data_IF_286606425894
#
_entry.id   IF_286606425894
#
_cell.length_a   1.000
_cell.length_b   1.000
_cell.length_c   1.000
_cell.angle_alpha   90.00
_cell.angle_beta   90.00
_cell.angle_gamma   90.00
#
_symmetry.space_group_name_H-M   'P 1'
#
loop_
_entity.id
_entity.type
_entity.pdbx_description
1 polymer ?
#
# COMPACT_ATOMS: atom_id res chain seq x y z
N UNK A 1 17.73 -8.34 87.69
CA UNK A 1 17.96 -8.48 85.76
C UNK A 1 17.54 -6.99 85.49
N UNK A 2 18.25 -6.22 84.43
CA UNK A 2 19.55 -6.03 83.65
C UNK A 2 19.22 -6.69 82.47
N UNK A 3 19.07 -6.69 81.22
CA UNK A 3 20.05 -5.75 80.81
C UNK A 3 18.87 -5.07 79.22
N UNK A 4 18.88 -4.01 79.07
CA UNK A 4 20.26 -2.80 78.17
C UNK A 4 20.28 -3.38 76.93
N UNK A 5 19.29 -1.92 76.20
CA UNK A 5 19.90 -1.56 74.47
C UNK A 5 20.12 -2.43 73.51
N UNK A 6 19.90 -2.12 72.67
CA UNK A 6 20.14 -1.81 70.92
C UNK A 6 19.53 -1.14 69.99
N UNK A 7 20.21 0.03 69.18
CA UNK A 7 19.63 0.75 68.12
C UNK A 7 19.68 0.28 67.26
N UNK A 8 18.89 0.70 66.26
CA UNK A 8 18.84 0.05 64.86
C UNK A 8 17.52 0.53 64.00
N UNK A 9 18.53 1.99 63.17
CA UNK A 9 17.90 2.41 62.54
C UNK A 9 17.88 1.15 60.74
N UNK A 10 16.78 1.81 60.11
CA UNK A 10 17.06 0.85 58.55
C UNK A 10 16.74 1.95 58.03
N UNK A 11 16.87 2.77 57.33
CA UNK A 11 16.55 3.66 56.41
C UNK A 11 16.53 2.23 54.75
N UNK A 12 15.35 2.33 54.12
CA UNK A 12 14.77 1.31 53.03
C UNK A 12 14.90 2.59 52.48
N UNK A 13 16.08 2.64 51.48
CA UNK A 13 16.67 3.54 50.27
C UNK A 13 15.88 2.60 49.23
N UNK A 14 14.33 3.16 48.77
CA UNK A 14 13.93 2.71 46.98
C UNK A 14 14.37 3.51 46.39
N UNK A 15 15.69 3.16 45.55
CA UNK A 15 16.44 3.31 44.52
C UNK A 15 14.97 3.06 43.10
N UNK A 16 14.26 3.92 42.79
CA UNK A 16 13.31 3.97 41.82
C UNK A 16 14.69 3.96 40.82
N UNK A 17 14.84 2.69 39.83
CA UNK A 17 15.24 2.52 38.74
C UNK A 17 15.31 2.99 37.28
N UNK A 18 15.02 4.45 37.20
CA UNK A 18 14.34 4.68 35.87
C UNK A 18 15.27 4.23 34.61
N UNK A 19 14.52 3.22 33.82
CA UNK A 19 15.10 3.18 33.19
C UNK A 19 14.77 4.12 31.76
N UNK A 20 16.21 4.24 31.31
CA UNK A 20 16.10 5.50 30.60
C UNK A 20 15.88 4.75 28.59
N UNK A 21 14.30 4.76 28.36
CA UNK A 21 14.43 4.58 27.30
C UNK A 21 15.24 5.51 26.06
N UNK A 22 16.38 4.33 26.07
CA UNK A 22 17.09 4.66 24.44
C UNK A 22 16.19 5.02 23.45
N UNK A 23 15.40 6.39 23.43
CA UNK A 23 15.03 6.69 21.70
C UNK A 23 16.64 6.60 20.70
N UNK A 24 16.28 5.32 20.07
CA UNK A 24 17.41 5.60 19.30
C UNK A 24 16.53 6.45 17.98
N UNK A 25 17.57 7.95 18.10
CA UNK A 25 16.79 8.33 17.26
C UNK A 25 17.42 8.40 16.03
N UNK A 26 16.78 7.43 14.62
CA UNK A 26 17.60 7.27 13.52
C UNK A 26 18.11 8.70 12.73
N UNK A 27 19.04 9.33 12.98
CA UNK A 27 19.49 9.90 12.28
C UNK A 27 19.36 10.42 10.77
N UNK A 28 19.01 11.11 10.06
CA UNK A 28 19.10 10.87 8.71
C UNK A 28 19.99 10.81 8.15
N UNK A 29 20.24 9.57 6.77
CA UNK A 29 21.14 9.85 6.28
C UNK A 29 21.53 10.99 5.26
N UNK A 30 22.95 11.37 5.62
CA UNK A 30 22.88 12.69 5.16
C UNK A 30 23.43 12.90 3.92
N UNK A 31 23.56 11.73 2.92
CA UNK A 31 23.64 11.72 1.74
C UNK A 31 22.30 11.69 1.22
N UNK A 32 21.16 10.98 1.81
CA UNK A 32 19.53 11.06 1.29
C UNK A 32 18.69 12.17 1.42
N UNK A 33 19.68 13.17 2.36
CA UNK A 33 18.76 14.11 2.60
C UNK A 33 19.67 15.36 1.93
N UNK A 34 20.63 14.88 1.17
CA UNK A 34 21.31 16.39 0.27
C UNK A 34 20.52 15.80 -0.63
N UNK A 35 20.44 14.44 -1.47
CA UNK A 35 19.70 14.18 -2.75
C UNK A 35 18.03 14.86 -2.66
N UNK A 36 17.19 14.68 -1.70
CA UNK A 36 16.35 14.77 -1.37
C UNK A 36 15.94 16.85 -1.44
N UNK A 37 17.36 16.90 -1.42
CA UNK A 37 16.88 18.73 -1.12
C UNK A 37 16.97 18.78 -2.40
N UNK A 38 17.93 18.90 -3.39
CA UNK A 38 18.68 18.81 -4.97
C UNK A 38 17.21 18.69 -5.33
N UNK A 39 16.45 17.50 -5.50
CA UNK A 39 15.19 17.45 -6.38
C UNK A 39 14.03 17.91 -5.25
N UNK A 40 14.15 18.86 -4.82
CA UNK A 40 13.00 19.94 -3.84
C UNK A 40 13.08 21.38 -4.68
N UNK A 41 14.49 21.04 -4.95
CA UNK A 41 14.65 23.06 -5.58
C UNK A 41 14.28 22.79 -6.77
N UNK A 42 14.75 21.78 -7.68
CA UNK A 42 14.46 21.22 -9.34
C UNK A 42 12.89 21.44 -9.44
N UNK A 43 12.60 20.25 -8.95
CA UNK A 43 10.67 20.55 -8.85
C UNK A 43 9.97 22.60 -8.75
N UNK A 44 10.47 22.94 -7.46
CA UNK A 44 10.53 23.85 -7.29
C UNK A 44 10.26 24.93 -8.32
N UNK A 45 11.73 24.97 -9.27
CA UNK A 45 12.22 25.94 -10.39
C UNK A 45 11.56 26.06 -10.46
N UNK A 46 11.02 24.35 -11.99
CA UNK A 46 9.90 23.56 -12.47
C UNK A 46 8.44 24.47 -12.95
N UNK A 47 7.91 24.09 -11.11
CA UNK A 47 6.66 24.60 -11.25
C UNK A 47 6.69 25.99 -11.05
N UNK A 48 7.92 27.20 -10.52
CA UNK A 48 7.57 28.37 -11.07
C UNK A 48 8.23 28.84 -12.46
N UNK A 49 8.31 27.84 -13.25
CA UNK A 49 8.65 28.28 -14.86
C UNK A 49 7.27 27.71 -15.47
N UNK A 50 6.62 26.66 -15.35
CA UNK A 50 5.52 26.72 -15.75
C UNK A 50 4.47 28.02 -15.78
N UNK A 51 4.81 28.75 -14.24
CA UNK A 51 3.70 29.43 -14.13
C UNK A 51 3.78 30.91 -14.76
N UNK A 52 5.16 31.25 -14.94
CA UNK A 52 5.70 32.57 -16.22
C UNK A 52 4.96 32.44 -17.35
N UNK A 53 4.75 31.16 -18.11
CA UNK A 53 4.45 30.93 -19.10
C UNK A 53 2.54 31.02 -19.47
N UNK A 54 2.16 30.76 -18.35
CA UNK A 54 0.65 30.90 -18.22
C UNK A 54 0.13 32.17 -17.28
N UNK A 55 1.47 33.08 -16.87
CA UNK A 55 1.03 34.92 -16.51
C UNK A 55 0.91 35.73 -17.45
N UNK A 56 0.67 35.11 -18.56
CA UNK A 56 0.08 36.24 -19.84
C UNK A 56 -1.38 36.60 -19.77
N UNK A 57 -2.23 36.41 -18.70
CA UNK A 57 -3.72 36.48 -17.92
C UNK A 57 -3.60 37.51 -17.26
N UNK A 58 -4.53 38.67 -17.11
CA UNK A 58 -4.64 39.67 -16.37
C UNK A 58 -4.59 39.23 -14.91
N UNK A 59 -4.02 40.75 -14.13
CA UNK A 59 -3.99 40.41 -12.63
C UNK A 59 -5.36 40.87 -12.06
N UNK A 60 -5.70 39.93 -11.46
CA UNK A 60 -6.84 40.06 -10.52
C UNK A 60 -7.06 38.99 -9.49
N UNK A 61 -6.02 39.28 -7.76
CA UNK A 61 -6.50 38.42 -7.12
C UNK A 61 -5.52 36.78 -6.88
N UNK A 62 -4.45 36.84 -7.59
CA UNK A 62 -3.83 35.31 -7.35
C UNK A 62 -2.89 36.11 -5.69
N UNK A 63 -3.54 35.81 -4.72
CA UNK A 63 -2.93 35.68 -3.16
C UNK A 63 -1.60 34.90 -3.89
N UNK A 64 -0.45 34.82 -3.26
CA UNK A 64 0.57 34.50 -2.80
C UNK A 64 0.91 33.25 -2.80
N UNK A 65 0.06 32.27 -3.32
CA UNK A 65 0.67 30.96 -3.21
C UNK A 65 1.99 30.24 -3.60
N UNK A 66 2.52 30.04 -2.63
CA UNK A 66 3.70 29.48 -3.01
C UNK A 66 3.33 27.39 -3.20
N UNK A 67 4.04 26.99 -4.09
CA UNK A 67 4.23 25.75 -4.26
C UNK A 67 5.07 24.75 -3.26
N UNK A 68 4.43 23.97 -2.85
CA UNK A 68 5.47 22.76 -1.57
C UNK A 68 5.53 21.64 -2.55
N UNK A 69 6.75 21.03 -1.96
CA UNK A 69 6.83 19.43 -2.27
C UNK A 69 6.54 19.01 -1.20
N UNK A 70 5.88 17.73 -1.15
CA UNK A 70 4.57 17.28 0.12
C UNK A 70 5.37 15.53 0.04
N UNK A 71 6.09 15.61 -0.66
CA UNK A 71 6.75 13.82 -0.85
C UNK A 71 8.06 13.81 -1.66
N UNK A 72 9.03 13.51 -0.97
CA UNK A 72 10.07 12.56 -2.50
C UNK A 72 9.74 11.06 -2.02
N UNK A 73 10.45 10.49 -3.09
CA UNK A 73 10.23 9.26 -2.93
C UNK A 73 11.83 8.82 -4.33
N UNK A 74 12.47 8.17 -3.43
CA UNK A 74 13.97 7.76 -3.99
C UNK A 74 13.44 6.68 -4.73
N UNK A 75 14.37 5.81 -5.75
CA UNK A 75 14.30 4.63 -6.56
C UNK A 75 15.81 4.46 -7.21
N UNK A 76 16.93 4.19 -7.45
CA UNK A 76 17.80 4.40 -7.95
C UNK A 76 18.42 5.86 -8.43
N UNK A 77 18.77 5.79 -10.10
CA UNK A 77 18.63 7.50 -10.02
C UNK A 77 17.40 8.27 -10.24
N UNK A 78 16.28 8.00 -9.92
CA UNK A 78 14.75 8.29 -9.89
C UNK A 78 14.22 9.25 -9.07
N UNK A 79 13.13 10.02 -9.08
CA UNK A 79 12.53 10.57 -8.00
C UNK A 79 11.21 10.91 -8.35
N UNK A 80 10.62 10.54 -7.37
CA UNK A 80 8.86 11.13 -7.95
C UNK A 80 8.71 12.07 -6.64
N UNK A 81 8.19 13.06 -6.96
CA UNK A 81 7.79 14.44 -6.29
C UNK A 81 6.64 14.89 -6.24
N UNK A 82 5.42 14.54 -4.88
CA UNK A 82 4.50 15.32 -4.79
C UNK A 82 4.64 16.19 -4.27
N UNK A 83 3.57 17.44 -4.96
CA UNK A 83 3.58 18.93 -4.66
C UNK A 83 2.44 19.23 -4.56
N UNK A 84 2.57 20.25 -3.88
CA UNK A 84 1.04 20.70 -3.87
C UNK A 84 0.73 22.25 -3.58
N UNK A 85 -0.08 23.49 -4.62
CA UNK A 85 0.26 24.10 -4.95
C UNK A 85 -1.54 24.80 -5.01
N UNK A 86 -2.03 25.65 -3.88
CA UNK A 86 -3.24 26.22 -3.63
C UNK A 86 -3.56 24.64 -3.42
N UNK A 87 -5.37 24.79 -4.08
CA UNK A 87 -5.68 23.57 -4.15
C UNK A 87 -5.14 22.59 -4.92
N UNK A 88 -4.30 23.04 -5.38
CA UNK A 88 -3.79 21.95 -6.85
C UNK A 88 -2.81 20.89 -6.37
N UNK A 89 -2.79 19.94 -6.32
CA UNK A 89 -2.09 18.46 -6.29
C UNK A 89 -0.90 18.35 -7.53
N UNK A 90 -0.21 17.75 -7.47
CA UNK A 90 0.65 17.17 -8.70
C UNK A 90 2.21 15.87 -8.65
N UNK A 91 2.00 15.33 -9.13
CA UNK A 91 3.20 14.68 -9.18
C UNK A 91 4.22 14.90 -10.61
N UNK A 92 5.63 15.22 -9.66
CA UNK A 92 6.58 15.60 -10.81
C UNK A 92 7.66 14.00 -10.78
N UNK A 93 7.86 13.60 -11.69
CA UNK A 93 9.70 12.59 -11.85
C UNK A 93 10.61 13.44 -12.43
N UNK A 94 11.44 13.00 -12.11
CA UNK A 94 12.51 13.55 -12.45
C UNK A 94 13.70 12.30 -12.34
N UNK A 95 15.20 12.76 -13.71
CA UNK A 95 15.98 11.72 -13.35
C UNK A 95 17.23 12.28 -13.25
N UNK A 96 18.43 11.53 -12.30
CA UNK A 96 19.72 11.75 -12.03
C UNK A 96 20.62 11.58 -12.84
N UNK A 97 20.75 12.27 -14.36
CA UNK A 97 21.87 11.95 -15.25
C UNK A 97 23.13 13.09 -15.03
N UNK A 98 24.26 12.51 -14.48
CA UNK A 98 25.79 13.04 -14.49
C UNK A 98 25.59 13.74 -13.28
N UNK A 99 24.86 13.56 -12.52
CA UNK A 99 24.77 14.20 -10.98
C UNK A 99 24.11 15.36 -11.31
N UNK A 100 23.02 15.00 -12.11
CA UNK A 100 22.11 16.76 -12.14
C UNK A 100 20.94 16.25 -12.79
N UNK A 101 19.80 16.61 -11.80
CA UNK A 101 18.56 16.13 -11.59
C UNK A 101 17.65 17.11 -12.96
N UNK A 102 17.27 15.85 -13.68
CA UNK A 102 16.34 16.79 -14.58
C UNK A 102 14.56 16.19 -14.64
N UNK A 103 13.51 17.21 -14.90
CA UNK A 103 12.55 17.12 -14.98
C UNK A 103 12.11 15.75 -16.22
N UNK A 104 11.79 14.81 -16.10
CA UNK A 104 11.11 14.06 -17.26
C UNK A 104 9.84 14.43 -17.32
N UNK A 105 8.81 14.95 -16.88
CA UNK A 105 7.71 14.55 -16.55
C UNK A 105 6.84 15.27 -15.58
N UNK A 106 5.68 16.03 -15.01
CA UNK A 106 4.72 16.97 -14.49
C UNK A 106 3.82 16.93 -14.68
N UNK A 107 2.66 16.31 -14.01
CA UNK A 107 1.58 16.23 -14.01
C UNK A 107 0.64 16.19 -12.69
N UNK A 108 -0.71 17.11 -13.09
CA UNK A 108 -1.43 17.50 -11.88
C UNK A 108 -2.31 16.74 -11.98
N UNK A 109 -2.30 15.13 -12.76
CA UNK A 109 -3.28 13.76 -12.48
C UNK A 109 -2.10 12.57 -11.80
N UNK A 110 -2.82 11.91 -11.06
CA UNK A 110 -1.90 11.04 -10.49
C UNK A 110 -1.17 9.84 -11.71
N UNK A 111 0.60 9.77 -12.14
CA UNK A 111 1.16 9.26 -12.73
C UNK A 111 1.11 7.70 -12.31
N UNK A 112 1.23 7.10 -13.27
CA UNK A 112 0.94 5.36 -13.74
C UNK A 112 2.16 4.62 -14.14
N UNK A 113 2.21 3.67 -13.67
CA UNK A 113 3.48 2.98 -14.01
C UNK A 113 3.55 3.13 -15.62
N UNK A 114 2.22 2.67 -16.07
CA UNK A 114 2.06 2.94 -18.08
C UNK A 114 2.35 4.32 -18.49
N UNK A 115 1.95 5.70 -17.70
CA UNK A 115 2.58 6.63 -17.67
C UNK A 115 3.89 7.01 -18.08
N UNK A 116 4.67 6.37 -17.00
CA UNK A 116 5.71 6.71 -16.93
C UNK A 116 6.34 5.79 -17.81
N UNK A 117 6.24 4.84 -18.25
CA UNK A 117 6.35 4.06 -19.63
C UNK A 117 6.42 4.77 -20.60
N UNK A 118 5.75 5.58 -21.20
CA UNK A 118 5.45 6.09 -22.18
C UNK A 118 6.45 7.48 -21.83
N UNK A 119 7.20 7.83 -20.79
CA UNK A 119 8.22 8.84 -21.04
C UNK A 119 9.53 7.98 -20.99
N UNK A 120 9.28 7.06 -21.30
CA UNK A 120 10.66 5.91 -21.60
C UNK A 120 10.89 5.47 -19.86
N UNK A 121 10.66 5.51 -18.92
CA UNK A 121 10.99 4.86 -17.82
C UNK A 121 10.63 3.12 -17.73
N UNK A 122 11.69 2.31 -17.61
CA UNK A 122 11.62 0.53 -17.60
C UNK A 122 10.60 0.10 -16.73
N UNK A 123 9.37 -0.54 -17.17
CA UNK A 123 7.93 -1.04 -16.32
C UNK A 123 8.36 -1.33 -15.14
N UNK A 124 9.41 -2.20 -14.97
CA UNK A 124 9.92 -2.20 -13.68
C UNK A 124 10.12 -1.46 -12.34
N UNK A 125 11.15 -0.90 -12.55
CA UNK A 125 11.67 0.74 -12.42
C UNK A 125 10.22 1.97 -11.83
N UNK A 126 9.25 2.01 -13.07
CA UNK A 126 8.15 2.88 -12.78
C UNK A 126 7.36 2.27 -12.07
N UNK A 127 6.80 0.98 -11.79
CA UNK A 127 6.49 0.23 -10.74
C UNK A 127 7.16 0.20 -9.43
N UNK A 128 8.26 -0.03 -9.27
CA UNK A 128 8.88 0.48 -7.96
C UNK A 128 8.46 1.74 -7.37
N UNK A 129 8.83 2.84 -8.23
CA UNK A 129 8.63 4.58 -7.91
C UNK A 129 7.36 4.46 -7.57
N UNK A 130 6.37 3.89 -8.15
CA UNK A 130 5.04 4.04 -7.62
C UNK A 130 4.53 3.53 -6.61
N UNK A 131 5.10 2.47 -6.21
CA UNK A 131 4.48 0.91 -4.96
C UNK A 131 5.59 1.84 -3.61
N UNK A 132 6.38 2.62 -4.05
CA UNK A 132 7.51 2.75 -2.55
C UNK A 132 6.81 4.38 -2.35
N UNK A 133 5.94 4.98 -3.27
CA UNK A 133 5.27 6.63 -3.42
C UNK A 133 4.35 5.78 -2.25
N UNK A 134 3.56 4.79 -2.94
CA UNK A 134 2.23 4.24 -2.13
C UNK A 134 2.08 3.74 -0.87
N UNK A 135 3.48 3.46 -0.31
CA UNK A 135 4.09 3.02 1.02
C UNK A 135 4.32 1.51 0.77
N UNK A 136 4.96 1.35 -0.30
CA UNK A 136 5.93 -0.60 0.00
C UNK A 136 6.92 0.36 0.75
N UNK A 137 7.49 -1.24 1.19
CA UNK A 137 8.61 -1.52 1.46
C UNK A 137 10.04 -1.69 0.48
N UNK A 138 11.13 -1.58 1.22
CA UNK A 138 12.24 -2.51 0.70
C UNK A 138 12.04 -3.90 1.07
N UNK A 139 12.27 -3.96 2.32
CA UNK A 139 11.72 -5.42 3.19
C UNK A 139 10.43 -5.97 2.63
N UNK A 140 9.66 -6.31 1.58
CA UNK A 140 8.56 -6.59 1.73
C UNK A 140 8.59 -8.01 2.48
N UNK A 141 8.12 -8.57 3.10
CA UNK A 141 7.32 -9.76 3.43
C UNK A 141 7.30 -10.88 1.71
N UNK A 142 7.73 -12.02 1.59
CA UNK A 142 7.49 -12.58 -0.33
C UNK A 142 6.04 -12.94 -0.06
N UNK A 143 5.61 -12.61 -1.59
CA UNK A 143 4.30 -13.00 -1.69
C UNK A 143 4.12 -14.37 -1.40
N UNK A 144 2.55 -14.96 -0.91
CA UNK A 144 2.63 -16.78 -0.85
C UNK A 144 2.87 -17.49 -2.06
N UNK A 145 3.17 -18.01 -1.79
CA UNK A 145 4.11 -19.16 -2.71
C UNK A 145 2.85 -19.47 -4.39
N UNK A 146 1.59 -19.44 -3.53
CA UNK A 146 0.77 -19.79 -4.90
C UNK A 146 0.67 -18.44 -6.00
N UNK A 147 1.08 -17.27 -5.87
CA UNK A 147 0.73 -16.09 -6.40
C UNK A 147 2.37 -15.68 -6.90
N UNK A 148 3.51 -16.31 -6.67
CA UNK A 148 4.42 -16.52 -7.18
C UNK A 148 4.79 -16.48 -8.71
N UNK A 149 3.93 -17.43 -9.19
CA UNK A 149 3.91 -17.47 -10.87
C UNK A 149 2.97 -16.23 -11.85
N UNK A 150 2.02 -15.56 -10.78
CA UNK A 150 1.27 -15.03 -11.72
C UNK A 150 1.49 -13.56 -11.51
N UNK A 151 2.05 -13.08 -10.27
CA UNK A 151 2.73 -11.76 -9.80
C UNK A 151 3.57 -10.95 -11.11
N UNK A 152 4.31 -11.65 -11.72
CA UNK A 152 4.79 -11.24 -12.77
C UNK A 152 3.98 -10.54 -14.21
N UNK A 153 3.00 -11.29 -14.07
CA UNK A 153 2.18 -11.09 -15.14
C UNK A 153 1.46 -9.62 -14.70
N UNK A 154 0.78 -10.00 -13.69
CA UNK A 154 -0.06 -8.77 -13.14
C UNK A 154 1.25 -7.47 -12.92
N UNK A 155 2.28 -7.57 -12.63
CA UNK A 155 3.04 -6.05 -12.81
C UNK A 155 3.20 -5.80 -13.93
N UNK A 156 3.45 -6.31 -15.10
CA UNK A 156 3.13 -6.04 -16.42
C UNK A 156 2.40 -5.27 -16.96
N UNK A 157 0.84 -6.04 -16.33
CA UNK A 157 -0.13 -5.67 -17.38
C UNK A 157 -1.10 -5.01 -17.01
N UNK A 158 -0.70 -4.56 -15.62
CA UNK A 158 -1.91 -3.59 -14.91
C UNK A 158 -1.11 -2.74 -14.59
N UNK A 159 -1.46 -1.29 -14.43
CA UNK A 159 -1.46 -0.16 -12.92
C UNK A 159 -1.59 0.10 -12.30
N UNK A 160 -3.07 -1.13 -11.73
CA UNK A 160 -3.47 -0.91 -10.28
C UNK A 160 -2.46 -1.32 -9.45
N UNK A 161 -2.48 -0.78 -8.13
CA UNK A 161 -1.55 -1.68 -6.83
C UNK A 161 -1.99 -2.79 -6.80
N UNK A 162 -0.67 -3.75 -6.61
CA UNK A 162 -0.84 -5.33 -5.98
C UNK A 162 -1.30 -5.70 -4.91
N UNK A 163 -2.02 -5.76 -4.28
CA UNK A 163 -2.31 -6.38 -2.91
C UNK A 163 -2.65 -7.89 -2.80
N UNK A 164 -1.34 -8.15 -2.59
CA UNK A 164 -1.62 -10.12 -2.39
C UNK A 164 -0.81 -9.88 -1.46
N UNK A 165 -1.72 -11.39 -0.15
CA UNK A 165 -1.01 -11.91 0.61
C UNK A 165 0.12 -12.65 1.15
N UNK A 166 1.12 -12.45 1.88
CA UNK A 166 2.25 -13.04 2.31
C UNK A 166 2.17 -14.38 2.86
N UNK A 167 0.84 -14.64 3.11
CA UNK A 167 0.33 -15.59 4.12
C UNK A 167 -1.52 -16.10 3.63
N UNK A 168 -1.39 -17.52 3.26
CA UNK A 168 -2.25 -18.15 3.10
C UNK A 168 -2.72 -19.40 3.77
N UNK A 169 -3.41 -19.58 3.95
CA UNK A 169 -3.95 -21.41 4.82
C UNK A 169 -3.59 -22.29 4.31
N UNK A 170 -2.83 -23.37 4.59
CA UNK A 170 -2.24 -24.59 4.24
C UNK A 170 -3.24 -25.01 2.78
N UNK A 171 -2.90 -25.28 1.84
CA UNK A 171 -4.33 -26.95 1.16
C UNK A 171 -3.44 -27.53 1.00
N UNK A 172 -3.95 -28.81 1.14
CA UNK A 172 -3.65 -30.14 0.59
C UNK A 172 -3.70 -30.37 -0.62
N UNK A 173 -4.75 -29.88 -1.45
CA UNK A 173 -5.00 -30.25 -2.82
C UNK A 173 -4.56 -28.95 -3.42
N UNK A 174 -3.87 -29.27 -4.15
CA UNK A 174 -3.39 -28.67 -5.77
C UNK A 174 -4.25 -27.54 -6.02
N UNK A 175 -3.94 -26.62 -5.71
CA UNK A 175 -4.93 -25.25 -6.37
C UNK A 175 -4.08 -24.61 -7.80
N UNK A 176 -5.09 -24.54 -9.04
CA UNK A 176 -5.24 -23.66 -10.04
C UNK A 176 -4.96 -22.59 -9.93
N UNK A 177 -4.52 -21.28 -10.53
CA UNK A 177 -4.70 -20.22 -10.97
C UNK A 177 -4.85 -19.84 -11.99
N UNK A 178 -6.33 -18.81 -12.38
CA UNK A 178 -6.05 -18.49 -13.86
C UNK A 178 -6.39 -16.58 -13.55
N UNK A 179 -5.86 -16.39 -14.11
CA UNK A 179 -6.23 -14.62 -14.07
C UNK A 179 -6.67 -14.15 -15.14
N UNK A 180 -7.45 -12.94 -14.84
CA UNK A 180 -7.81 -12.06 -15.63
C UNK A 180 -7.48 -10.66 -15.27
N UNK A 181 -6.69 -10.17 -16.45
CA UNK A 181 -5.41 -8.63 -16.32
C UNK A 181 -6.14 -7.55 -17.15
N UNK A 182 -6.27 -6.41 -16.75
CA UNK A 182 -6.52 -5.15 -17.73
C UNK A 182 -5.24 -4.36 -17.22
N UNK A 183 -5.31 -3.13 -17.90
CA UNK A 183 -4.62 -1.91 -17.17
C UNK A 183 -4.77 -1.22 -15.37
N UNK A 184 -6.60 -1.28 -16.01
CA UNK A 184 -6.41 -1.38 -14.27
C UNK A 184 -7.37 -2.03 -13.04
N UNK A 185 -7.14 -3.03 -13.42
CA UNK A 185 -7.88 -3.88 -12.52
C UNK A 185 -7.26 -5.65 -12.84
N UNK A 186 -7.42 -6.32 -11.86
CA UNK A 186 -6.73 -8.24 -11.92
C UNK A 186 -7.96 -8.66 -11.46
N UNK A 187 -8.06 -9.84 -11.60
CA UNK A 187 -8.89 -11.03 -11.24
C UNK A 187 -8.26 -12.00 -11.24
N UNK A 188 -7.83 -12.91 -10.31
CA UNK A 188 -7.37 -14.19 -9.58
C UNK A 188 -7.98 -15.50 -9.16
N UNK A 189 -8.25 -16.03 -10.07
CA UNK A 189 -9.45 -17.30 -9.73
C UNK A 189 -8.42 -18.31 -9.40
N UNK A 190 -8.90 -18.95 -8.20
CA UNK A 190 -8.78 -19.83 -6.94
C UNK A 190 -9.64 -21.29 -7.78
N UNK A 191 -8.88 -22.62 -8.19
CA UNK A 191 -9.49 -23.82 -8.55
C UNK A 191 -9.39 -25.16 -8.13
N UNK A 192 -9.93 -26.07 -8.00
CA UNK A 192 -8.81 -27.29 -7.52
C UNK A 192 -8.94 -28.15 -9.05
N UNK A 193 -9.62 -27.63 -10.56
CA UNK A 193 -9.23 -28.51 -11.23
C UNK A 193 -8.75 -27.57 -12.28
N UNK A 194 -8.00 -28.14 -13.27
CA UNK A 194 -7.51 -27.00 -14.88
C UNK A 194 -8.84 -26.72 -15.07
N UNK A 195 -8.98 -25.59 -15.72
CA UNK A 195 -10.16 -24.97 -16.18
C UNK A 195 -11.63 -25.50 -16.11
N UNK A 196 -11.23 -24.95 -14.42
CA UNK A 196 -12.47 -25.06 -13.95
C UNK A 196 -13.70 -24.20 -14.83
N UNK A 197 -14.90 -24.99 -14.90
CA UNK A 197 -15.96 -23.54 -15.36
C UNK A 197 -17.25 -23.32 -14.58
N UNK A 198 -17.62 -23.95 -13.93
CA UNK A 198 -18.49 -24.36 -12.36
C UNK A 198 -17.85 -24.07 -11.50
N UNK A 199 -19.33 -23.62 -10.55
CA UNK A 199 -19.12 -22.92 -8.40
C UNK A 199 -18.50 -24.72 -7.72
N UNK A 200 -18.71 -26.05 -8.36
CA UNK A 200 -17.74 -27.01 -7.54
C UNK A 200 -16.21 -27.07 -7.60
N UNK A 201 -15.90 -26.62 -8.59
CA UNK A 201 -14.11 -26.45 -8.68
C UNK A 201 -13.87 -25.13 -8.75
N UNK A 202 -14.81 -24.35 -7.78
CA UNK A 202 -13.95 -22.89 -7.85
C UNK A 202 -13.98 -22.55 -6.53
N UNK A 203 -12.42 -22.68 -6.07
CA UNK A 203 -11.91 -22.36 -4.60
C UNK A 203 -12.62 -20.65 -3.88
N UNK A 204 -12.39 -20.10 -4.83
CA UNK A 204 -12.17 -18.25 -4.55
C UNK A 204 -11.47 -17.57 -5.66
N UNK A 205 -11.14 -16.36 -5.37
CA UNK A 205 -10.77 -15.42 -5.88
C UNK A 205 -10.04 -14.03 -5.38
N UNK A 206 -9.28 -13.49 -5.52
CA UNK A 206 -8.48 -12.64 -5.47
C UNK A 206 -8.42 -11.05 -6.42
N UNK A 207 -9.37 -9.68 -5.71
CA UNK A 207 -9.17 -9.07 -7.31
C UNK A 207 -8.94 -7.63 -6.98
N UNK A 208 -8.61 -6.67 -7.78
CA UNK A 208 -8.69 -5.51 -7.48
C UNK A 208 -9.07 -4.39 -8.84
N UNK A 209 -10.34 -3.77 -8.08
CA UNK A 209 -11.09 -2.77 -9.20
C UNK A 209 -10.98 -0.87 -8.94
N UNK A 210 -11.12 -0.65 -9.50
CA UNK A 210 -11.27 0.74 -9.15
C UNK A 210 -12.83 1.20 -8.45
N UNK A 211 -12.64 1.92 -7.69
CA UNK A 211 -13.74 2.48 -7.04
C UNK A 211 -14.72 2.37 -7.88
N UNK A 212 -15.87 2.41 -7.53
CA UNK A 212 -16.79 2.43 -8.13
C UNK A 212 -17.83 3.20 -6.74
N UNK A 213 -17.98 4.73 -7.07
CA UNK A 213 -18.81 5.76 -6.70
C UNK A 213 -20.01 5.01 -6.67
N UNK A 214 -20.86 4.47 -6.85
CA UNK A 214 -22.26 4.10 -6.80
C UNK A 214 -22.54 2.95 -5.99
N UNK A 215 -21.72 2.53 -5.69
CA UNK A 215 -21.54 0.89 -4.71
C UNK A 215 -21.20 1.21 -3.35
N UNK A 216 -22.34 0.68 -2.11
CA UNK A 216 -21.88 0.90 -0.83
C UNK A 216 -21.33 -0.44 -0.21
N UNK A 217 -20.22 -0.98 -0.01
CA UNK A 217 -20.43 -2.49 0.67
C UNK A 217 -20.95 -2.83 1.69
N UNK A 218 -21.85 -2.07 2.24
CA UNK A 218 -22.44 -2.21 3.83
C UNK A 218 -24.09 -2.61 3.09
N UNK A 219 -24.53 -2.32 1.92
CA UNK A 219 -25.40 -2.72 1.11
C UNK A 219 -25.32 -4.74 0.76
N UNK A 220 -24.31 -5.14 0.80
CA UNK A 220 -23.84 -6.64 0.50
C UNK A 220 -23.02 -7.51 1.68
N UNK A 221 -22.83 -6.76 2.49
CA UNK A 221 -21.77 -7.43 3.65
C UNK A 221 -22.17 -7.02 4.82
N UNK A 222 -22.34 -8.59 5.66
CA UNK A 222 -22.91 -8.35 6.91
C UNK A 222 -22.23 -7.88 7.92
N UNK A 223 -21.14 -7.66 8.45
CA UNK A 223 -20.50 -7.27 9.18
C UNK A 223 -19.16 -6.51 8.91
N UNK A 224 -18.71 -5.18 9.47
CA UNK A 224 -17.90 -4.21 9.77
C UNK A 224 -16.76 -4.67 10.32
N UNK A 225 -15.37 -4.46 9.97
CA UNK A 225 -14.22 -5.06 10.45
C UNK A 225 -12.95 -4.52 10.84
N UNK A 226 -12.01 -4.10 11.47
CA UNK A 226 -10.86 -3.67 11.39
C UNK A 226 -9.83 -4.17 10.67
N UNK A 227 -9.75 -3.83 9.79
CA UNK A 227 -8.29 -4.26 9.22
C UNK A 227 -6.88 -3.57 9.89
N UNK A 228 -5.77 -3.95 9.50
CA UNK A 228 -4.25 -3.34 9.43
C UNK A 228 -3.99 -1.98 9.01
N UNK A 229 -3.36 -0.66 9.88
CA UNK A 229 -3.40 0.39 9.49
C UNK A 229 -4.83 1.46 9.57
N UNK A 230 -5.56 1.10 10.11
CA UNK A 230 -6.87 1.50 10.58
C UNK A 230 -7.95 1.40 9.36
N UNK A 231 -7.57 0.29 8.04
CA UNK A 231 -8.35 0.55 7.16
C UNK A 231 -9.61 -0.10 7.71
N UNK A 232 -10.80 0.34 7.08
CA UNK A 232 -12.28 -0.40 7.75
C UNK A 232 -12.33 -1.74 6.21
N UNK A 233 -12.94 -2.68 6.65
CA UNK A 233 -12.72 -4.00 6.46
C UNK A 233 -14.64 -3.99 6.51
N UNK A 234 -14.99 -5.12 5.58
CA UNK A 234 -16.62 -5.59 5.07
C UNK A 234 -16.36 -6.84 4.70
N UNK A 235 -17.30 -7.92 5.75
CA UNK A 235 -17.13 -9.25 6.06
C UNK A 235 -18.76 -9.88 5.65
N UNK A 236 -18.43 -10.66 4.77
CA UNK A 236 -19.65 -12.41 4.96
C UNK A 236 -19.07 -13.33 5.22
N UNK A 237 -19.54 -14.20 6.33
CA UNK A 237 -19.38 -15.26 6.49
C UNK A 237 -20.05 -16.38 4.97
N UNK A 238 -19.22 -17.21 5.10
CA UNK A 238 -19.86 -18.83 3.83
C UNK A 238 -21.72 -18.44 3.92
N UNK A 239 -22.64 -18.65 3.29
CA UNK A 239 -23.93 -18.85 3.01
C UNK A 239 -24.64 -19.93 2.35
N UNK A 240 -24.73 -20.91 2.98
CA UNK A 240 -25.45 -22.12 2.41
C UNK A 240 -26.80 -22.77 2.71
N UNK A 241 -27.12 -22.14 1.36
CA UNK A 241 -28.78 -22.42 0.79
C UNK A 241 -28.73 -23.70 0.14
N UNK A 242 -29.45 -23.44 -0.97
CA UNK A 242 -29.02 -24.67 -2.35
C UNK A 242 -27.75 -24.85 -2.90
N UNK A 243 -26.95 -23.69 -2.56
CA UNK A 243 -25.55 -23.65 -3.19
C UNK A 243 -24.53 -22.74 -2.10
N UNK A 244 -23.80 -23.13 -1.71
CA UNK A 244 -22.67 -22.64 -0.83
C UNK A 244 -21.95 -21.41 -1.44
N UNK A 245 -22.22 -19.79 -1.18
CA UNK A 245 -21.00 -19.55 -1.30
C UNK A 245 -20.26 -18.99 -0.70
N UNK A 246 -18.99 -18.15 -1.27
CA UNK A 246 -17.36 -18.15 -0.35
C UNK A 246 -17.69 -17.43 0.73
N UNK A 247 -16.94 -17.31 1.54
CA UNK A 247 -17.22 -15.88 2.60
C UNK A 247 -15.93 -15.03 1.73
N UNK A 248 -16.51 -13.92 1.59
CA UNK A 248 -15.89 -12.50 1.09
C UNK A 248 -15.54 -11.44 1.95
N UNK A 249 -14.46 -11.04 2.12
CA UNK A 249 -14.05 -9.28 2.75
C UNK A 249 -13.37 -8.48 1.33
N UNK A 250 -14.14 -7.37 1.52
CA UNK A 250 -13.64 -6.12 0.64
C UNK A 250 -13.39 -4.95 1.75
N UNK A 251 -12.49 -4.52 1.21
CA UNK A 251 -12.14 -3.06 1.37
C UNK A 251 -11.53 -2.03 0.27
N UNK A 252 -11.67 -1.32 0.78
CA UNK A 252 -10.92 0.48 -0.39
C UNK A 252 -9.53 0.43 0.61
N UNK A 253 -9.10 0.87 -0.51
CA UNK A 253 -7.74 1.56 -0.12
C UNK A 253 -7.04 2.21 -1.86
N UNK A 254 -6.56 3.56 -1.41
CA UNK A 254 -6.01 4.41 -2.24
C UNK A 254 -6.76 4.12 -3.63
N UNK A 255 -7.97 4.32 -3.52
CA UNK A 255 -8.95 4.97 -4.76
C UNK A 255 -9.09 3.58 -5.79
N UNK A 256 -8.96 2.27 -4.89
CA UNK A 256 -9.11 0.76 -5.61
C UNK A 256 -9.76 -0.50 -4.45
N UNK A 257 -10.77 -0.58 -4.89
CA UNK A 257 -11.85 -2.06 -4.19
C UNK A 257 -11.20 -3.29 -4.13
N UNK A 258 -10.62 -3.78 -3.01
CA UNK A 258 -9.93 -5.41 -2.99
C UNK A 258 -11.09 -5.76 -2.63
N UNK A 259 -10.96 -6.88 -3.28
CA UNK A 259 -12.14 -8.38 -2.86
C UNK A 259 -10.96 -9.99 -2.75
N UNK A 260 -11.11 -10.08 -1.93
CA UNK A 260 -11.10 -11.96 -1.65
C UNK A 260 -12.38 -12.77 -1.56
N UNK A 261 -12.44 -13.90 -1.74
CA UNK A 261 -13.61 -14.54 -1.66
C UNK A 261 -13.32 -16.12 -1.56
N UNK A 262 -13.14 -16.66 -0.13
CA UNK A 262 -12.66 -18.02 -0.38
C UNK A 262 -13.56 -18.95 -0.08
N UNK A 263 -14.02 -20.54 -0.57
CA UNK A 263 -14.31 -21.57 0.05
C UNK A 263 -13.48 -22.31 1.11
N UNK A 264 -14.11 -23.02 2.27
CA UNK A 264 -13.67 -24.15 2.90
C UNK A 264 -12.58 -23.58 3.81
N UNK A 265 -13.05 -22.37 3.87
CA UNK A 265 -12.13 -21.83 5.64
C UNK A 265 -12.52 -21.57 6.55
N UNK A 266 -12.19 -21.95 7.55
CA UNK A 266 -12.45 -22.08 9.06
C UNK A 266 -14.01 -22.64 8.88
N UNK A 267 -14.20 -23.46 10.30
CA UNK A 267 -15.34 -24.21 10.45
C UNK A 267 -16.55 -23.92 10.70
N UNK A 268 -16.69 -22.32 11.27
CA UNK A 268 -17.69 -21.40 11.27
C UNK A 268 -17.34 -19.85 10.85
N UNK A 269 -18.65 -19.19 11.09
CA UNK A 269 -18.11 -18.27 10.96
C UNK A 269 -17.02 -17.15 11.71
N UNK A 270 -17.08 -17.34 12.76
CA UNK A 270 -16.00 -16.69 13.56
C UNK A 270 -14.26 -17.22 13.28
N UNK A 271 -14.44 -18.10 12.95
CA UNK A 271 -12.76 -18.69 12.31
C UNK A 271 -12.64 -18.38 11.28
N UNK A 272 -13.55 -18.19 10.28
CA UNK A 272 -13.83 -17.74 8.98
C UNK A 272 -13.38 -16.07 9.29
N UNK A 273 -13.92 -15.50 9.57
CA UNK A 273 -14.08 -13.52 9.67
C UNK A 273 -12.09 -14.01 10.40
N UNK A 274 -11.67 -14.04 11.35
CA UNK A 274 -10.25 -14.30 11.79
C UNK A 274 -9.22 -14.83 10.49
N UNK A 275 -9.79 -15.40 9.79
CA UNK A 275 -8.60 -16.32 8.88
C UNK A 275 -8.80 -15.44 8.05
N UNK A 276 -10.19 -14.29 7.24
CA UNK A 276 -9.95 -13.66 6.02
C UNK A 276 -9.27 -12.36 6.68
N UNK A 277 -9.64 -12.14 7.71
CA UNK A 277 -8.98 -10.83 7.99
C UNK A 277 -7.22 -10.18 8.55
N UNK A 278 -6.35 -11.96 8.24
CA UNK A 278 -5.39 -12.22 8.70
C UNK A 278 -4.90 -12.46 7.47
N UNK A 279 -5.61 -13.11 6.16
CA UNK A 279 -5.17 -12.85 4.77
C UNK A 279 -5.07 -11.34 3.98
N UNK A 280 -6.23 -10.70 4.61
CA UNK A 280 -6.20 -9.04 4.07
C UNK A 280 -5.72 -8.78 4.91
N UNK A 281 -5.00 -8.60 6.14
CA UNK A 281 -3.88 -7.73 6.83
C UNK A 281 -2.31 -8.34 6.46
N UNK A 282 -2.39 -9.34 5.94
CA UNK A 282 -0.92 -9.49 5.25
C UNK A 282 -0.84 -9.61 4.34
N UNK A 283 -1.90 -8.87 3.42
CA UNK A 283 -1.82 -8.10 1.90
C UNK A 283 -1.45 -6.53 2.50
N UNK A 284 -2.45 -6.47 2.63
CA UNK A 284 -2.33 -4.50 3.82
C UNK A 284 -0.82 -3.71 4.31
N UNK A 285 -0.14 -5.25 5.11
CA UNK A 285 0.89 -5.28 5.85
C UNK A 285 2.15 -5.11 4.82
N UNK A 286 1.86 -5.85 3.93
CA UNK A 286 3.14 -5.95 2.85
C UNK A 286 3.12 -4.65 1.92
N UNK A 287 1.96 -4.34 1.77
CA UNK A 287 2.29 -3.03 0.84
C UNK A 287 1.89 -4.01 -0.79
N UNK A 288 2.34 -2.81 -1.70
CA UNK A 288 2.21 -2.88 -3.14
C UNK A 288 3.13 -3.53 -3.67
N UNK A 289 2.97 -4.59 -4.56
CA UNK A 289 3.83 -5.38 -4.78
C UNK A 289 4.40 -5.21 -6.44
#
# INVERSE_FOLDING_TARGET
MKISRLVGHIVSLTILGTSPLLTTMIQPNPALAEETSAVNKVVLLDLFQRLADISRVPQGEFSSITPEVTKITLVDSYALANWQWGDSRGETVLINQNEQWQVIVGSSGVLTPSTLVQYGIPRDLARKLINYDKGASEEQPPVADLFTAVLPQLQQQTDALILLPSQLPSSKAKIYLKSDITNKNYLIQLSLTPNCLNSECYLGSFSAEPVNLTYYPRDRFTKEVALAQGIQGYFTPKQCHESCTPSMMEWVWKNTTYRIALKGIGRDGLEEEAVMIAIANSAIEAGPR
#
